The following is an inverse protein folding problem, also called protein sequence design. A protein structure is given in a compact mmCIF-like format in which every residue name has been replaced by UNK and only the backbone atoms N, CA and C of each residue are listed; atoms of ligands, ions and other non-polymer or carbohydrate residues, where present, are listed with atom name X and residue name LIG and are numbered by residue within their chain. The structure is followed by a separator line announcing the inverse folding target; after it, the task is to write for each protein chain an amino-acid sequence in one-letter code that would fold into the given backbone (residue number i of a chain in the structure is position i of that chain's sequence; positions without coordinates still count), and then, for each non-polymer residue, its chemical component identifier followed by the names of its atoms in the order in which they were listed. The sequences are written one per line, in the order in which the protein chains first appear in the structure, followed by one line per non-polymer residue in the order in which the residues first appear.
data_IF_482321554140
#
_entry.id   IF_482321554140
#
_cell.length_a   1.000
_cell.length_b   1.000
_cell.length_c   1.000
_cell.angle_alpha   90.00
_cell.angle_beta   90.00
_cell.angle_gamma   90.00
#
_symmetry.space_group_name_H-M   'P 1'
#
loop_
_entity.id
_entity.type
_entity.pdbx_description
1 polymer ?
#
# COMPACT_ATOMS: atom_id res chain seq x y z
N UNK A 1 -25.33 -0.75 35.04
CA UNK A 1 -24.32 0.05 34.16
C UNK A 1 -23.51 -0.55 33.64
N UNK A 2 -23.30 -1.90 33.16
CA UNK A 2 -21.80 -2.29 32.77
C UNK A 2 -21.34 -1.76 31.70
N UNK A 3 -20.26 -1.48 32.24
CA UNK A 3 -19.24 -0.26 30.84
C UNK A 3 -19.25 -1.34 29.39
N UNK A 4 -19.30 0.01 28.67
CA UNK A 4 -19.81 -0.63 27.13
C UNK A 4 -18.40 -1.47 26.74
N UNK A 5 -19.24 -3.10 26.44
CA UNK A 5 -17.98 -3.92 25.34
C UNK A 5 -17.56 -2.80 24.27
N UNK A 6 -16.70 -1.86 24.32
CA UNK A 6 -16.53 -1.61 23.15
C UNK A 6 -15.06 -2.80 22.68
N UNK A 7 -15.20 -3.10 21.22
CA UNK A 7 -14.25 -4.29 20.49
C UNK A 7 -13.18 -3.47 20.57
N UNK A 8 -12.60 -3.91 21.64
CA UNK A 8 -10.53 -3.52 21.80
C UNK A 8 -10.26 -3.81 20.09
N UNK A 9 -9.52 -2.83 19.80
CA UNK A 9 -9.00 -2.44 18.01
C UNK A 9 -7.70 -3.15 18.16
N UNK A 10 -7.34 -3.96 17.68
CA UNK A 10 -5.80 -4.68 17.82
C UNK A 10 -5.22 -4.35 16.46
N UNK A 11 -3.98 -3.41 16.99
CA UNK A 11 -2.63 -3.35 15.99
C UNK A 11 -1.79 -4.54 15.67
N UNK A 12 -1.82 -5.21 14.47
CA UNK A 12 -1.28 -6.01 13.67
C UNK A 12 -0.39 -5.66 12.91
N UNK A 13 0.91 -6.07 12.97
CA UNK A 13 2.12 -5.89 11.96
C UNK A 13 2.41 -6.86 11.46
N UNK A 14 1.91 -6.89 10.06
CA UNK A 14 2.03 -8.03 9.04
C UNK A 14 3.08 -7.68 8.14
N UNK A 15 4.08 -9.08 7.64
CA UNK A 15 5.41 -9.02 7.21
C UNK A 15 5.42 -10.07 6.30
N UNK A 16 5.90 -9.94 5.30
CA UNK A 16 6.12 -11.00 3.58
C UNK A 16 7.30 -10.34 3.08
N UNK A 17 7.49 -11.28 2.29
CA UNK A 17 8.32 -11.06 0.83
C UNK A 17 7.16 -10.78 -0.26
N UNK A 18 7.69 -9.76 -1.09
CA UNK A 18 6.63 -9.89 -2.64
C UNK A 18 7.73 -9.58 -3.79
N UNK A 19 8.29 -10.26 -4.33
CA UNK A 19 9.24 -9.74 -5.57
C UNK A 19 10.61 -9.54 -5.09
N UNK A 20 10.70 -9.84 -3.91
CA UNK A 20 12.36 -9.80 -3.49
C UNK A 20 12.44 -8.72 -2.51
N UNK A 21 11.30 -8.13 -2.27
CA UNK A 21 11.00 -6.95 -1.36
C UNK A 21 10.10 -7.81 -0.09
N UNK A 22 10.59 -7.03 1.28
CA UNK A 22 10.13 -6.63 2.27
C UNK A 22 9.30 -5.89 2.43
N UNK A 23 7.60 -6.32 2.10
CA UNK A 23 6.51 -5.46 2.93
C UNK A 23 6.09 -5.57 4.16
N UNK A 24 5.64 -4.89 5.03
CA UNK A 24 5.55 -4.72 6.60
C UNK A 24 4.54 -3.57 6.53
N UNK A 25 3.15 -4.28 7.06
CA UNK A 25 1.35 -3.77 6.92
C UNK A 25 1.57 -3.17 8.59
N UNK A 26 0.69 -2.41 8.69
CA UNK A 26 0.08 -2.23 9.91
C UNK A 26 -1.07 -2.15 9.63
N UNK A 27 -1.70 -3.30 10.23
CA UNK A 27 -3.73 -3.65 10.15
C UNK A 27 -4.11 -2.93 11.63
N UNK A 28 -5.02 -3.06 11.65
CA UNK A 28 -6.07 -2.67 12.74
C UNK A 28 -7.07 -3.92 12.21
N UNK A 29 -7.39 -4.38 13.48
CA UNK A 29 -8.08 -5.94 13.72
C UNK A 29 -9.55 -5.19 14.74
N UNK A 30 -10.66 -5.00 14.58
CA UNK A 30 -11.72 -4.61 15.03
C UNK A 30 -12.31 -5.67 14.63
N UNK A 31 -12.47 -7.14 15.70
CA UNK A 31 -13.52 -7.77 15.70
C UNK A 31 -13.67 -8.59 14.23
N UNK A 32 -12.88 -9.08 13.84
CA UNK A 32 -12.50 -9.88 12.74
C UNK A 32 -12.35 -8.93 11.79
N UNK A 33 -12.75 -8.08 11.39
CA UNK A 33 -12.96 -6.86 10.33
C UNK A 33 -11.57 -6.27 10.19
N UNK A 34 -10.51 -6.84 9.53
CA UNK A 34 -8.67 -6.25 8.86
C UNK A 34 -8.95 -5.02 8.32
N UNK A 35 -8.32 -4.06 8.74
CA UNK A 35 -8.28 -2.80 7.93
C UNK A 35 -6.89 -2.32 8.05
N UNK A 36 -5.73 -2.19 6.87
CA UNK A 36 -4.46 -1.95 7.02
C UNK A 36 -4.74 -0.62 6.67
N UNK A 37 -3.85 -0.12 7.50
CA UNK A 37 -4.21 1.63 8.02
C UNK A 37 -2.82 1.75 6.63
N UNK A 38 -1.50 1.73 7.06
CA UNK A 38 -0.43 1.94 6.08
C UNK A 38 0.88 0.81 5.91
N UNK A 39 1.45 0.34 4.99
CA UNK A 39 2.68 -0.26 4.41
C UNK A 39 4.07 0.30 3.89
N UNK A 40 4.84 -0.07 4.19
CA UNK A 40 6.41 -0.14 3.85
C UNK A 40 7.00 -0.67 3.21
N UNK A 41 7.62 -0.67 1.77
CA UNK A 41 8.45 -1.56 1.24
C UNK A 41 9.63 -1.17 1.29
N UNK A 42 10.65 -1.94 1.43
CA UNK A 42 12.04 -1.88 1.31
C UNK A 42 12.32 -3.33 0.43
N UNK A 43 13.78 -3.10 -0.40
CA UNK A 43 14.68 -3.81 -1.10
C UNK A 43 15.97 -3.44 -0.78
N UNK A 44 16.34 -5.28 -0.24
CA UNK A 44 17.75 -5.22 0.15
C UNK A 44 18.24 -4.40 1.47
N UNK A 45 17.42 -3.65 2.41
CA UNK A 45 17.40 -2.77 3.84
C UNK A 45 16.96 -1.32 2.98
N UNK A 46 17.10 -1.15 1.38
CA UNK A 46 16.13 0.29 1.10
C UNK A 46 14.90 0.57 0.89
N UNK A 47 14.62 1.51 1.49
CA UNK A 47 13.13 2.34 1.11
C UNK A 47 13.07 2.22 -0.15
N UNK A 48 11.82 1.33 -0.91
CA UNK A 48 11.45 1.57 -2.28
C UNK A 48 10.14 3.02 -1.92
N UNK A 49 9.40 2.78 -0.98
CA UNK A 49 8.82 3.87 -0.72
C UNK A 49 7.12 3.19 0.68
N UNK A 50 6.20 3.74 0.35
CA UNK A 50 5.32 3.14 1.58
C UNK A 50 3.63 3.45 0.97
N UNK A 51 2.56 2.88 1.19
CA UNK A 51 1.44 3.22 0.87
C UNK A 51 0.16 3.65 2.23
N UNK A 52 -0.82 4.02 1.90
CA UNK A 52 -1.82 4.15 3.09
C UNK A 52 -3.32 4.17 2.36
N UNK A 53 -3.99 3.89 3.16
CA UNK A 53 -5.43 3.81 2.90
C UNK A 53 -6.03 5.33 3.51
N UNK A 54 -6.59 6.43 2.64
CA UNK A 54 -6.90 7.36 2.81
C UNK A 54 -8.24 7.62 3.49
N UNK A 55 -9.02 6.56 2.54
CA UNK A 55 -10.38 6.42 3.09
C UNK A 55 -10.56 4.83 3.96
N UNK A 56 -10.19 4.91 5.07
CA UNK A 56 -9.74 3.33 6.56
C UNK A 56 -11.27 3.24 6.28
N UNK A 57 -12.20 3.61 5.69
CA UNK A 57 -13.73 3.11 6.72
C UNK A 57 -14.18 2.08 5.26
N UNK A 58 -13.98 2.88 4.03
CA UNK A 58 -14.05 1.83 2.68
C UNK A 58 -13.13 1.11 2.24
N UNK A 59 -12.18 0.99 3.22
CA UNK A 59 -10.91 0.32 2.40
C UNK A 59 -10.44 0.98 1.02
N UNK A 60 -10.40 2.61 0.84
CA UNK A 60 -10.45 2.79 -0.86
C UNK A 60 -9.32 3.95 -0.81
N UNK A 61 -9.22 4.40 -1.69
CA UNK A 61 -8.24 5.93 -2.24
C UNK A 61 -7.10 5.36 -1.58
N UNK A 62 -6.12 4.54 -2.23
CA UNK A 62 -5.23 4.40 -1.65
C UNK A 62 -3.62 5.19 -2.21
N UNK A 63 -2.87 5.48 -1.63
CA UNK A 63 -1.89 6.35 -1.56
C UNK A 63 -0.95 5.98 -1.60
N UNK A 64 0.33 6.15 -2.65
CA UNK A 64 1.91 5.96 -2.30
C UNK A 64 2.34 7.28 -2.34
N UNK A 65 3.52 7.07 -1.40
CA UNK A 65 4.55 7.45 -0.90
C UNK A 65 5.43 6.83 -1.74
N UNK A 66 7.20 7.99 -2.04
CA UNK A 66 8.19 7.32 -2.76
C UNK A 66 8.96 7.09 -1.87
N UNK A 67 10.21 6.47 -2.02
CA UNK A 67 11.39 7.09 -0.78
C UNK A 67 11.75 8.41 -0.40
N UNK A 68 11.65 9.24 -1.44
CA UNK A 68 11.96 10.46 -1.25
C UNK A 68 11.05 11.09 -0.20
N UNK A 69 9.92 10.44 0.31
CA UNK A 69 8.61 11.44 1.02
C UNK A 69 7.63 12.08 -0.04
N UNK A 70 7.64 11.95 -1.43
CA UNK A 70 6.90 12.82 -2.26
C UNK A 70 6.27 11.41 -3.03
N UNK A 71 4.84 11.95 -2.87
CA UNK A 71 3.13 11.40 -3.63
C UNK A 71 3.60 10.52 -4.88
N UNK A 72 3.19 9.33 -5.19
CA UNK A 72 4.03 9.23 -6.26
C UNK A 72 2.77 9.72 -7.40
N UNK A 73 3.88 10.11 -8.86
CA UNK A 73 2.54 11.10 -9.98
C UNK A 73 2.99 9.74 -10.88
N UNK A 74 1.80 9.89 -12.09
CA UNK A 74 2.01 9.72 -13.20
C UNK A 74 1.02 10.78 -14.06
N UNK A 75 1.70 11.39 -14.86
CA UNK A 75 1.40 12.46 -15.94
C UNK A 75 1.07 13.92 -15.49
N UNK A 76 1.49 13.88 -13.91
CA UNK A 76 1.11 15.04 -13.05
C UNK A 76 -0.41 14.42 -12.30
N UNK A 77 -0.22 13.18 -11.80
CA UNK A 77 -1.53 12.86 -11.43
C UNK A 77 -1.53 11.99 -10.43
N UNK A 78 -1.98 12.10 -9.25
CA UNK A 78 -1.42 10.88 -7.64
C UNK A 78 -2.21 9.81 -8.56
N UNK A 79 -0.98 8.66 -8.26
CA UNK A 79 -1.33 7.00 -8.20
C UNK A 79 -1.82 6.71 -7.36
N UNK A 80 -3.30 6.31 -7.36
CA UNK A 80 -4.66 5.91 -6.81
C UNK A 80 -4.51 4.47 -7.18
N UNK A 81 -4.14 3.29 -5.99
CA UNK A 81 -4.40 2.36 -6.37
C UNK A 81 -5.49 1.50 -6.24
N UNK A 82 -6.08 0.71 -6.37
CA UNK A 82 -7.82 0.14 -6.52
C UNK A 82 -7.79 -0.24 -4.99
N UNK A 83 -6.54 -0.60 -4.71
CA UNK A 83 -6.40 -1.74 -3.25
C UNK A 83 -5.47 -1.79 -2.81
N UNK A 84 -4.79 -2.46 -1.21
CA UNK A 84 -3.61 -2.40 -1.23
C UNK A 84 -2.52 -3.60 -1.56
N UNK A 85 -2.86 -4.21 -2.35
CA UNK A 85 -2.37 -5.25 -3.46
C UNK A 85 -1.65 -4.50 -4.38
N UNK A 86 -2.87 -3.72 -5.30
CA UNK A 86 -2.46 -3.11 -6.27
C UNK A 86 -1.18 -2.14 -5.65
N UNK A 87 -1.27 -1.36 -4.82
CA UNK A 87 -0.28 -0.43 -4.01
C UNK A 87 1.16 -1.28 -4.13
N UNK A 88 1.27 -2.47 -3.55
CA UNK A 88 2.03 -3.38 -3.40
C UNK A 88 3.06 -3.91 -4.56
N UNK A 89 2.02 -4.18 -5.40
CA UNK A 89 2.50 -4.33 -6.71
C UNK A 89 2.96 -3.06 -7.59
N UNK A 90 2.48 -2.20 -7.15
CA UNK A 90 3.36 -1.04 -7.72
C UNK A 90 4.63 -0.17 -7.15
N UNK A 91 4.67 -0.97 -5.77
CA UNK A 91 5.95 -0.89 -5.33
C UNK A 91 7.19 -2.07 -5.12
N UNK A 92 6.64 -2.88 -5.17
CA UNK A 92 7.64 -4.16 -5.35
C UNK A 92 7.65 -4.73 -6.56
N UNK A 93 7.07 -4.30 -7.97
CA UNK A 93 7.34 -4.81 -9.11
C UNK A 93 7.95 -3.37 -10.27
N UNK A 94 6.88 -2.18 -9.87
CA UNK A 94 7.17 -1.31 -11.09
C UNK A 94 8.05 -0.43 -10.78
N UNK A 95 7.98 0.27 -9.33
CA UNK A 95 9.32 1.12 -8.78
C UNK A 95 10.37 0.51 -8.65
N UNK A 96 10.77 -0.94 -9.16
CA UNK A 96 11.86 -1.75 -8.76
C UNK A 96 12.18 -2.15 -10.33
N UNK A 97 11.33 -2.23 -11.41
CA UNK A 97 11.88 -2.64 -12.50
C UNK A 97 13.02 -1.63 -13.40
N UNK A 98 13.73 -2.27 -13.79
CA UNK A 98 15.13 -1.78 -14.29
C UNK A 98 15.07 -0.42 -15.60
N UNK A 99 14.20 -0.51 -16.19
CA UNK A 99 13.65 0.75 -17.32
C UNK A 99 12.73 1.61 -16.59
N UNK A 100 12.66 2.92 -16.89
CA UNK A 100 11.78 3.59 -16.85
C UNK A 100 10.50 4.00 -17.53
N UNK A 101 10.99 3.49 -18.86
CA UNK A 101 9.68 2.95 -19.97
C UNK A 101 8.96 2.02 -19.19
N UNK A 102 9.55 0.58 -18.91
CA UNK A 102 8.77 0.07 -18.25
C UNK A 102 7.66 -0.30 -17.03
N UNK A 103 8.78 0.78 -16.22
CA UNK A 103 7.97 1.13 -15.07
C UNK A 103 6.35 2.32 -15.15
N UNK A 104 6.52 3.37 -16.65
CA UNK A 104 5.52 3.98 -16.81
C UNK A 104 4.44 2.78 -17.38
N UNK A 105 4.65 1.81 -18.12
CA UNK A 105 3.81 0.87 -18.79
C UNK A 105 3.10 0.19 -17.63
N UNK A 106 3.61 -0.14 -16.70
CA UNK A 106 3.17 -0.87 -15.83
C UNK A 106 2.34 -0.46 -14.83
N UNK A 107 3.06 0.88 -14.67
CA UNK A 107 1.80 1.97 -13.90
C UNK A 107 0.96 2.31 -13.84
N UNK A 108 0.61 2.55 -15.43
CA UNK A 108 -0.83 2.26 -16.14
C UNK A 108 -1.48 1.28 -16.06
N UNK A 109 -1.20 -0.19 -16.29
CA UNK A 109 -1.96 -1.13 -16.37
C UNK A 109 -2.13 -1.24 -14.57
N UNK A 110 -1.48 -0.75 -13.67
CA UNK A 110 -2.07 -1.68 -12.42
C UNK A 110 -2.82 -0.21 -11.89
N UNK A 111 -3.35 0.95 -12.39
CA UNK A 111 -4.09 1.63 -12.47
C UNK A 111 -6.04 1.64 -12.58
N UNK A 112 -5.48 0.54 -14.29
CA UNK A 112 -6.76 0.83 -14.43
C UNK A 112 -7.56 -0.81 -14.26
N UNK A 113 -8.89 -0.19 -13.65
CA UNK A 113 -9.79 -1.23 -13.08
C UNK A 113 -9.95 -2.30 -13.29
N UNK A 114 -9.98 -3.66 -12.62
CA UNK A 114 -10.30 -5.06 -14.01
C UNK A 114 -12.31 -4.92 -14.24
N UNK A 115 -11.82 -5.01 -15.48
CA UNK A 115 -13.57 -4.93 -16.32
C UNK A 115 -13.94 -6.81 -15.88
#
# INVERSE_FOLDING_TARGET
MTPHDTPEIEIVVRRFTDNGCQVTAVVADPADAQQTLYGTVTRNGTLVGSYYCADRVRQSDWRIVTALGLPLELDRRPVTPVSESAAVQVLTTVLTARDSDEVEQRLRAAIRPLR
#
